data_IF_539865866605
#
_entry.id   IF_539865866605
#
_cell.length_a   1.000
_cell.length_b   1.000
_cell.length_c   1.000
_cell.angle_alpha   90.00
_cell.angle_beta   90.00
_cell.angle_gamma   90.00
#
_symmetry.space_group_name_H-M   'P 1'
#
loop_
_entity.id
_entity.type
_entity.pdbx_description
1 polymer ?
#
# COMPACT_ATOMS: atom_id res chain seq x y z
N UNK A 1 -25.33 -17.31 6.34
CA UNK A 1 -23.61 -18.30 5.81
C UNK A 1 -22.93 -17.37 4.97
N UNK A 2 -22.53 -16.23 5.28
CA UNK A 2 -21.74 -15.41 4.34
C UNK A 2 -20.15 -14.87 4.41
N UNK A 3 -20.17 -14.94 5.95
CA UNK A 3 -18.80 -14.12 6.68
C UNK A 3 -17.56 -15.30 6.60
N UNK A 4 -17.56 -16.41 6.19
CA UNK A 4 -16.62 -17.85 6.16
C UNK A 4 -15.94 -17.34 5.00
N UNK A 5 -16.80 -16.72 3.58
CA UNK A 5 -15.98 -16.38 2.21
C UNK A 5 -15.03 -14.98 2.38
N UNK A 6 -15.50 -14.36 3.07
CA UNK A 6 -14.65 -12.74 3.30
C UNK A 6 -13.52 -13.08 4.14
N UNK A 7 -13.65 -13.69 5.26
CA UNK A 7 -12.59 -13.99 5.76
C UNK A 7 -11.31 -14.71 5.66
N UNK A 8 -11.68 -15.89 4.73
CA UNK A 8 -10.98 -16.43 4.09
C UNK A 8 -10.14 -15.67 3.05
N UNK A 9 -10.83 -14.60 2.51
CA UNK A 9 -10.72 -13.86 0.64
C UNK A 9 -9.53 -12.81 1.83
N UNK A 10 -10.20 -12.11 2.42
CA UNK A 10 -9.44 -11.10 3.18
C UNK A 10 -7.89 -11.68 3.88
N UNK A 11 -7.81 -12.49 4.51
CA UNK A 11 -6.31 -13.16 5.26
C UNK A 11 -5.55 -14.01 3.56
N UNK A 12 -6.43 -14.36 2.41
CA UNK A 12 -5.52 -14.66 1.41
C UNK A 12 -4.78 -13.13 0.69
N UNK A 13 -5.69 -12.41 0.74
CA UNK A 13 -5.45 -11.26 -0.41
C UNK A 13 -4.37 -10.52 0.83
N UNK A 14 -4.38 -10.03 2.22
CA UNK A 14 -3.44 -9.77 2.83
C UNK A 14 -1.80 -10.40 2.98
N UNK A 15 -1.85 -11.90 2.75
CA UNK A 15 -0.78 -12.87 2.53
C UNK A 15 -0.41 -12.38 1.20
N UNK A 16 -1.43 -12.76 0.25
CA UNK A 16 -0.61 -12.36 -1.26
C UNK A 16 0.10 -10.61 -1.35
N UNK A 17 0.05 -9.26 -0.50
CA UNK A 17 -0.14 -8.38 -1.11
C UNK A 17 1.31 -8.13 -0.31
N UNK A 18 1.33 -9.12 1.10
CA UNK A 18 2.85 -8.91 1.85
C UNK A 18 3.78 -9.65 1.25
N UNK A 19 3.62 -10.90 0.72
CA UNK A 19 4.13 -12.09 -0.08
C UNK A 19 4.83 -11.06 -1.37
N UNK A 20 3.71 -10.14 -1.66
CA UNK A 20 4.50 -9.11 -3.21
C UNK A 20 5.21 -8.47 -2.80
N UNK A 21 4.63 -7.69 -1.55
CA UNK A 21 5.95 -6.55 -1.11
C UNK A 21 6.90 -7.16 -1.09
N UNK A 22 6.85 -8.01 0.08
CA UNK A 22 8.30 -8.30 0.45
C UNK A 22 9.11 -8.89 -0.63
N UNK A 23 8.76 -9.38 -1.57
CA UNK A 23 9.53 -9.59 -2.95
C UNK A 23 10.25 -8.16 -3.92
N UNK A 24 9.37 -7.21 -3.67
CA UNK A 24 9.66 -5.90 -4.58
C UNK A 24 10.81 -4.90 -3.56
N UNK A 25 10.66 -4.94 -2.29
CA UNK A 25 11.48 -4.51 -0.68
C UNK A 25 12.58 -5.45 -0.48
N UNK A 26 12.65 -6.54 -0.82
CA UNK A 26 14.00 -7.56 -0.83
C UNK A 26 15.05 -7.01 -1.40
N UNK A 27 14.53 -5.86 -2.65
CA UNK A 27 15.90 -5.06 -3.81
C UNK A 27 15.85 -3.80 -3.60
N UNK A 28 14.99 -3.41 -2.19
CA UNK A 28 15.11 -1.83 -1.53
C UNK A 28 15.54 -1.88 -0.30
N UNK A 29 16.66 -1.54 0.12
CA UNK A 29 16.91 -1.04 1.22
C UNK A 29 16.16 -0.14 2.07
N UNK A 30 14.97 0.05 2.75
CA UNK A 30 14.23 1.53 3.33
C UNK A 30 12.76 0.66 3.10
N UNK A 31 12.66 -0.48 2.91
CA UNK A 31 11.07 -1.04 3.13
C UNK A 31 11.07 -2.20 4.12
N UNK A 32 9.97 -1.86 5.02
CA UNK A 32 9.62 -3.60 5.76
C UNK A 32 8.10 -3.34 5.90
N UNK A 33 8.02 -4.50 5.66
CA UNK A 33 6.54 -5.45 5.36
C UNK A 33 6.64 -6.15 6.90
N UNK A 34 5.50 -5.78 7.57
CA UNK A 34 4.71 -6.76 8.76
C UNK A 34 3.46 -7.11 8.74
N UNK A 35 3.19 -8.10 9.11
CA UNK A 35 1.68 -8.64 8.87
C UNK A 35 1.31 -9.73 10.45
N UNK A 36 0.63 -8.69 10.70
CA UNK A 36 0.64 -9.60 12.06
C UNK A 36 -1.42 -9.13 12.92
N UNK A 37 -1.73 -10.16 13.01
CA UNK A 37 -3.17 -9.75 13.53
C UNK A 37 -4.05 -9.08 12.57
N UNK A 38 -4.11 -10.23 11.42
CA UNK A 38 -5.16 -9.17 10.41
C UNK A 38 -4.75 -7.60 9.50
N UNK A 39 -3.75 -7.50 10.03
CA UNK A 39 -3.27 -6.09 9.75
C UNK A 39 -2.01 -6.40 9.14
N UNK A 40 -1.73 -5.95 8.09
CA UNK A 40 -0.52 -5.41 6.78
C UNK A 40 0.26 -4.45 7.04
N UNK A 41 1.17 -4.09 7.88
CA UNK A 41 1.75 -2.72 7.96
C UNK A 41 2.98 -2.33 7.20
N UNK A 42 3.35 -1.73 5.97
CA UNK A 42 4.40 -1.11 5.73
C UNK A 42 4.92 -0.18 6.26
N UNK A 43 6.11 0.35 6.08
CA UNK A 43 6.80 0.91 6.56
C UNK A 43 7.56 1.36 5.90
N UNK A 44 7.93 2.60 4.94
CA UNK A 44 8.76 3.29 4.44
C UNK A 44 9.99 4.28 4.85
N UNK A 45 11.05 3.93 3.75
CA UNK A 45 12.19 4.54 4.64
C UNK A 45 12.08 6.23 4.62
N UNK A 46 11.21 6.89 4.05
CA UNK A 46 11.22 8.31 4.19
C UNK A 46 9.95 8.94 5.49
N UNK A 47 9.55 7.62 5.63
CA UNK A 47 8.57 7.76 6.91
C UNK A 47 7.09 7.96 6.22
N UNK A 48 6.64 7.20 5.19
CA UNK A 48 5.69 6.63 4.50
C UNK A 48 5.21 5.42 5.23
N UNK A 49 3.73 5.08 5.41
CA UNK A 49 3.78 3.71 5.82
C UNK A 49 1.89 3.66 5.03
N UNK A 50 2.07 2.14 4.64
CA UNK A 50 0.66 2.04 4.18
C UNK A 50 0.08 0.59 5.30
N UNK A 51 -0.66 0.79 5.82
CA UNK A 51 -1.49 -0.20 6.75
C UNK A 51 -3.27 -0.93 6.15
N UNK A 52 -3.32 -2.00 6.07
CA UNK A 52 -3.95 -2.73 5.35
C UNK A 52 -4.78 -3.55 6.44
N UNK A 53 -5.68 -3.26 6.78
CA UNK A 53 -6.90 -3.70 8.01
C UNK A 53 -7.91 -4.82 7.57
N UNK A 54 -7.80 -5.64 7.85
CA UNK A 54 -9.48 -6.54 8.36
C UNK A 54 -10.49 -5.67 8.63
N UNK A 55 -11.78 -5.39 8.60
CA UNK A 55 -13.05 -4.88 9.12
C UNK A 55 -13.86 -5.78 8.93
N UNK A 56 -14.01 -6.87 10.03
CA UNK A 56 -14.73 -8.04 10.03
C UNK A 56 -16.30 -7.56 10.46
N UNK A 57 -16.03 -6.81 10.94
CA UNK A 57 -18.18 -5.94 11.46
C UNK A 57 -18.57 -5.45 10.06
N UNK A 58 -17.70 -5.45 9.11
CA UNK A 58 -18.35 -4.31 8.00
C UNK A 58 -17.90 -5.05 6.67
N UNK A 59 -17.46 -5.79 6.43
CA UNK A 59 -16.83 -6.96 5.77
C UNK A 59 -16.15 -6.08 4.34
N UNK A 60 -15.17 -5.85 5.18
CA UNK A 60 -13.89 -4.05 4.17
C UNK A 60 -13.04 -5.00 4.72
N UNK A 61 -11.85 -4.17 3.10
CA UNK A 61 -10.62 -3.99 3.95
C UNK A 61 -10.62 -2.66 4.01
N UNK A 62 -9.88 -2.13 5.41
CA UNK A 62 -9.80 -0.67 5.17
C UNK A 62 -7.95 -0.37 4.82
N UNK A 63 -7.82 0.42 4.26
CA UNK A 63 -6.32 0.91 4.00
C UNK A 63 -5.87 2.25 4.37
N UNK A 64 -5.65 2.26 4.89
CA UNK A 64 -4.54 3.98 5.31
C UNK A 64 -3.03 3.98 4.67
N UNK A 65 -3.42 4.96 3.80
CA UNK A 65 -2.08 4.94 3.25
C UNK A 65 -1.58 6.51 3.68
N UNK A 66 -0.55 6.92 3.89
CA UNK A 66 0.55 7.96 3.97
C UNK A 66 1.93 7.70 3.02
N UNK A 67 1.86 8.68 1.73
CA UNK A 67 3.38 9.13 1.30
C UNK A 67 3.26 10.39 1.92
N UNK A 68 4.68 10.02 1.96
CA UNK A 68 5.29 11.52 2.14
C UNK A 68 5.11 12.59 1.41
N UNK A 69 5.77 13.84 2.08
CA UNK A 69 5.03 14.98 0.75
C UNK A 69 6.09 15.24 -0.34
N UNK A 70 7.17 14.06 -0.79
CA UNK A 70 8.27 13.58 -1.80
C UNK A 70 7.00 13.68 -3.26
N UNK A 71 5.84 13.08 -3.40
CA UNK A 71 4.94 13.43 -4.06
C UNK A 71 3.51 13.93 -3.75
N UNK A 72 2.65 14.53 -4.54
CA UNK A 72 1.93 15.33 -4.24
C UNK A 72 0.44 13.80 -4.81
N UNK A 73 -0.16 13.86 -3.46
CA UNK A 73 -0.81 12.48 -2.78
C UNK A 73 -1.76 12.55 -4.13
N UNK A 74 -1.25 11.46 -4.69
CA UNK A 74 -2.33 10.75 -6.41
C UNK A 74 -3.87 10.87 -5.93
N UNK A 75 -3.98 9.93 -4.39
CA UNK A 75 -5.35 10.15 -3.34
C UNK A 75 -5.13 11.17 -2.15
N UNK A 76 -5.72 11.84 -2.09
CA UNK A 76 -5.69 12.62 -0.68
C UNK A 76 -4.74 11.37 0.46
N UNK A 77 -4.35 11.78 2.16
CA UNK A 77 -3.91 11.08 3.00
C UNK A 77 -5.20 10.53 3.22
N UNK A 78 -5.57 9.00 2.63
CA UNK A 78 -6.89 8.64 2.64
C UNK A 78 -7.47 7.26 3.31
N UNK A 79 -8.80 6.97 4.18
CA UNK A 79 -9.00 6.03 4.56
C UNK A 79 -9.68 5.88 3.41
N UNK A 80 -9.20 4.75 2.73
CA UNK A 80 -10.27 3.86 1.61
C UNK A 80 -10.91 2.34 2.10
N UNK A 81 -11.69 2.43 2.04
CA UNK A 81 -12.48 1.02 1.93
C UNK A 81 -12.98 0.22 1.35
N UNK A 82 -12.34 -0.77 0.86
CA UNK A 82 -12.59 -1.77 -0.23
C UNK A 82 -13.55 -2.82 0.19
N UNK A 83 -14.71 -2.93 -0.28
CA UNK A 83 -15.49 -3.93 -0.38
C UNK A 83 -15.33 -5.35 -1.04
N UNK A 84 -15.55 -6.16 -0.67
CA UNK A 84 -15.22 -7.67 -1.45
C UNK A 84 -16.73 -7.73 -2.19
N UNK A 85 -16.57 -7.85 -4.08
CA UNK A 85 -17.71 -8.07 -4.75
C UNK A 85 -17.81 -9.32 -5.23
N UNK A 86 -18.81 -9.87 -5.42
CA UNK A 86 -19.53 -10.96 -6.63
C UNK A 86 -18.28 -11.74 -6.88
N UNK A 87 -17.46 -10.81 -7.92
CA UNK A 87 -15.90 -11.81 -8.27
C UNK A 87 -14.89 -11.88 -7.66
N UNK A 88 -14.96 -11.86 -5.97
CA UNK A 88 -13.91 -12.10 -5.53
C UNK A 88 -12.77 -10.71 -5.47
N UNK A 89 -13.15 -9.57 -5.80
CA UNK A 89 -12.59 -8.40 -5.95
C UNK A 89 -12.71 -7.47 -5.13
N UNK A 90 -11.76 -6.79 -4.52
CA UNK A 90 -11.91 -5.53 -3.61
C UNK A 90 -11.71 -4.39 -4.01
N UNK A 91 -13.43 -4.06 -4.29
CA UNK A 91 -13.26 -2.89 -5.00
C UNK A 91 -13.96 -1.60 -4.10
N UNK A 92 -13.30 -0.20 -4.58
CA UNK A 92 -13.51 0.96 -3.66
C UNK A 92 -14.41 2.03 -4.71
N UNK A 93 -16.06 1.92 -5.01
CA UNK A 93 -16.44 2.57 -6.17
C UNK A 93 -15.93 2.15 -7.44
N UNK A 94 -15.22 2.72 -8.34
CA UNK A 94 -14.22 2.26 -9.75
C UNK A 94 -13.36 1.63 -9.45
N UNK A 95 -12.16 1.60 -8.49
CA UNK A 95 -11.15 1.24 -8.41
C UNK A 95 -10.81 0.14 -7.56
N UNK A 96 -9.70 -0.48 -7.94
CA UNK A 96 -9.96 -2.22 -7.65
C UNK A 96 -8.03 -1.81 -6.48
N UNK A 97 -8.60 -2.62 -5.46
CA UNK A 97 -7.83 -2.75 -4.12
C UNK A 97 -6.26 -2.87 -5.03
N UNK A 98 -5.95 -3.76 -5.39
CA UNK A 98 -4.49 -4.43 -6.11
C UNK A 98 -3.97 -3.12 -7.12
N UNK A 99 -4.90 -2.79 -8.19
CA UNK A 99 -5.10 -1.64 -9.05
C UNK A 99 -4.02 -0.02 -8.12
N UNK A 100 -5.13 0.31 -6.97
CA UNK A 100 -4.69 0.84 -6.02
C UNK A 100 -3.39 1.04 -5.14
N UNK A 101 -3.22 0.10 -5.04
CA UNK A 101 -1.90 -0.28 -4.49
C UNK A 101 -0.69 -0.14 -5.10
N UNK A 102 -0.80 -0.79 -6.59
CA UNK A 102 0.37 -0.34 -7.53
C UNK A 102 0.55 1.46 -7.76
N UNK A 103 -0.61 1.81 -8.50
CA UNK A 103 -0.63 3.05 -8.58
C UNK A 103 0.64 4.42 -7.68
N UNK A 104 -0.25 4.04 -6.36
CA UNK A 104 0.18 4.71 -5.49
C UNK A 104 1.35 3.93 -5.10
N UNK A 105 2.43 3.09 -4.68
CA UNK A 105 3.88 2.10 -5.28
C UNK A 105 4.22 2.66 -6.43
N UNK A 106 3.96 2.87 -6.93
CA UNK A 106 4.60 3.07 -8.81
C UNK A 106 5.43 4.80 -8.36
N UNK A 107 4.24 5.47 -7.87
CA UNK A 107 4.06 7.06 -7.54
C UNK A 107 5.69 7.11 -6.88
N UNK A 108 5.05 6.72 -5.54
CA UNK A 108 5.86 6.53 -4.56
C UNK A 108 7.76 6.13 -5.06
N UNK A 109 7.48 5.27 -6.07
CA UNK A 109 9.19 4.63 -6.12
C UNK A 109 9.61 5.76 -7.53
N UNK A 110 8.46 5.87 -8.30
CA UNK A 110 9.26 7.40 -8.96
C UNK A 110 9.41 8.58 -8.30
N UNK A 111 9.13 8.63 -7.26
CA UNK A 111 9.33 10.21 -6.60
C UNK A 111 10.53 9.29 -5.59
N UNK A 112 10.92 9.11 -5.02
CA UNK A 112 11.99 8.24 -4.22
C UNK A 112 13.15 8.57 -5.34
N UNK A 113 13.25 7.87 -6.63
CA UNK A 113 14.14 8.00 -7.44
C UNK A 113 14.28 9.25 -8.28
N UNK A 114 13.19 9.80 -8.09
CA UNK A 114 13.85 11.65 -8.58
C UNK A 114 14.41 12.29 -7.83
N UNK A 115 14.28 11.98 -6.04
CA UNK A 115 14.98 12.83 -5.36
C UNK A 115 16.61 12.48 -4.74
N UNK A 116 16.70 11.14 -5.52
CA UNK A 116 18.32 10.61 -5.52
C UNK A 116 19.06 11.38 -6.83
N UNK A 117 18.47 11.91 -7.38
CA UNK A 117 19.35 12.48 -8.60
C UNK A 117 18.95 14.06 -8.43
N UNK A 118 18.45 14.62 -7.65
CA UNK A 118 18.40 16.71 -7.06
C UNK A 118 19.42 16.55 -6.40
N UNK A 119 20.03 15.73 -5.56
CA UNK A 119 21.08 15.92 -4.70
C UNK A 119 22.78 15.95 -5.29
N UNK A 120 22.35 15.74 -6.32
CA UNK A 120 23.74 15.69 -7.56
C UNK A 120 24.29 16.81 -8.24
N UNK A 121 23.50 17.92 -8.10
CA UNK A 121 23.53 19.41 -9.03
C UNK A 121 24.07 20.70 -8.24
N UNK A 122 24.27 20.37 -6.65
CA UNK A 122 24.79 21.29 -6.34
C UNK A 122 26.05 21.15 -5.51
N UNK A 123 27.06 20.70 -6.07
CA UNK A 123 28.34 20.56 -6.04
C UNK A 123 29.35 21.08 -7.21
N UNK A 124 29.07 22.21 -7.41
CA UNK A 124 29.85 22.64 -7.92
C UNK A 124 29.98 24.27 -7.70
N UNK A 125 30.90 24.20 -6.39
CA UNK A 125 31.49 25.14 -5.90
C UNK A 125 32.63 25.70 -6.91
N UNK A 126 33.11 27.25 -6.84
CA UNK A 126 33.76 28.24 -7.62
C UNK A 126 33.66 28.30 -9.13
#
# INVERSE_FOLDING_TARGET
MEDHNFDSVADRTLNHIAHRLKHIFSQNPGFSTSLKDDILAVSMADGGHLVISKQAGKNSLKVDTKFTDLCEPAHPQDVVHFKLDDHGRWISGKEELICYLEDGFSRYLQASQSVMLVDLEEETDH
#
